data_IF_355409857369
#
_entry.id   IF_355409857369
#
_cell.length_a   1.000
_cell.length_b   1.000
_cell.length_c   1.000
_cell.angle_alpha   90.00
_cell.angle_beta   90.00
_cell.angle_gamma   90.00
#
_symmetry.space_group_name_H-M   'P 1'
#
loop_
_entity.id
_entity.type
_entity.pdbx_description
1 polymer ?
#
# COMPACT_ATOMS: atom_id res chain seq x y z
N UNK A 1 -9.47 -26.97 -24.40
CA UNK A 1 -8.62 -28.25 -24.83
C UNK A 1 -7.08 -27.89 -24.40
N UNK A 2 -6.60 -27.69 -23.59
CA UNK A 2 -4.82 -27.89 -23.73
C UNK A 2 -4.11 -28.98 -24.04
N UNK A 3 -3.04 -28.27 -24.70
CA UNK A 3 -2.81 -29.60 -25.46
C UNK A 3 -1.68 -29.08 -26.45
N UNK A 4 -1.13 -28.28 -27.02
CA UNK A 4 -0.13 -27.25 -27.54
C UNK A 4 1.28 -27.54 -26.99
N UNK A 5 2.68 -27.82 -27.53
CA UNK A 5 3.73 -27.55 -27.04
C UNK A 5 3.84 -26.09 -26.44
N UNK A 6 4.19 -26.41 -24.92
CA UNK A 6 4.41 -25.24 -23.76
C UNK A 6 2.89 -24.94 -23.60
N UNK A 7 1.83 -25.16 -23.87
CA UNK A 7 0.84 -24.88 -23.75
C UNK A 7 -0.04 -24.83 -22.40
N UNK A 8 -0.14 -24.03 -21.35
CA UNK A 8 -0.41 -23.90 -19.75
C UNK A 8 -1.44 -23.16 -19.36
N UNK A 9 -2.17 -22.73 -18.33
CA UNK A 9 -2.59 -21.78 -17.66
C UNK A 9 -2.31 -20.60 -17.27
N UNK A 10 -1.65 -20.25 -17.88
CA UNK A 10 -0.72 -18.39 -17.09
C UNK A 10 -1.69 -17.90 -17.21
N UNK A 11 -3.07 -17.70 -17.26
CA UNK A 11 -3.94 -16.68 -16.68
C UNK A 11 -4.13 -17.49 -15.23
N UNK A 12 -4.55 -18.92 -15.11
CA UNK A 12 -4.99 -18.93 -13.81
C UNK A 12 -3.91 -19.42 -13.20
N UNK A 13 -2.69 -19.18 -13.01
CA UNK A 13 -2.38 -19.31 -12.82
C UNK A 13 -1.67 -18.19 -11.98
N UNK A 14 -1.75 -16.95 -12.88
CA UNK A 14 -0.53 -15.52 -12.77
C UNK A 14 -2.41 -14.79 -11.62
N UNK A 15 -3.34 -15.16 -11.70
CA UNK A 15 -4.55 -14.47 -11.25
C UNK A 15 -4.43 -14.28 -9.95
N UNK A 16 -4.12 -15.36 -8.66
CA UNK A 16 -3.97 -15.14 -7.81
C UNK A 16 -3.08 -14.29 -7.15
N UNK A 17 -1.65 -13.98 -7.59
CA UNK A 17 -0.57 -13.10 -7.14
C UNK A 17 -0.47 -11.85 -8.47
N UNK A 18 -1.35 -11.41 -8.73
CA UNK A 18 -1.62 -10.44 -9.55
C UNK A 18 -2.98 -9.37 -9.38
N UNK A 19 -2.41 -8.28 -9.48
CA UNK A 19 -3.97 -6.94 -9.80
C UNK A 19 -5.11 -7.49 -10.75
N UNK A 20 -4.00 -7.55 -11.69
CA UNK A 20 -4.60 -8.04 -12.96
C UNK A 20 -4.21 -9.03 -13.89
N UNK A 21 -4.77 -9.86 -14.24
CA UNK A 21 -4.56 -11.12 -15.57
C UNK A 21 -5.22 -10.95 -16.55
N UNK A 22 -4.60 -10.43 -17.55
CA UNK A 22 -5.27 -10.84 -19.24
C UNK A 22 -4.65 -11.37 -19.95
N UNK A 23 -5.12 -12.05 -21.40
CA UNK A 23 -4.94 -12.39 -22.63
C UNK A 23 -5.24 -11.25 -23.45
N UNK A 24 -4.19 -10.98 -24.57
CA UNK A 24 -4.73 -10.30 -25.72
C UNK A 24 -5.32 -11.09 -26.76
N UNK A 25 -6.95 -11.02 -27.07
CA UNK A 25 -7.43 -11.27 -28.02
C UNK A 25 -6.79 -10.98 -29.23
N UNK A 26 -6.89 -9.99 -29.88
CA UNK A 26 -6.29 -9.59 -30.86
C UNK A 26 -5.09 -8.58 -31.09
N UNK A 27 -4.09 -8.50 -32.17
CA UNK A 27 -2.95 -7.31 -32.48
C UNK A 27 -3.32 -5.98 -31.95
N UNK A 28 -4.64 -5.63 -32.99
CA UNK A 28 -5.09 -4.23 -33.10
C UNK A 28 -5.28 -3.54 -31.38
N UNK A 29 -5.81 -4.49 -30.09
CA UNK A 29 -6.07 -4.51 -28.80
C UNK A 29 -5.07 -4.11 -28.22
N UNK A 30 -3.57 -4.74 -28.75
CA UNK A 30 -2.44 -4.63 -27.48
C UNK A 30 -2.17 -3.34 -26.79
N UNK A 31 -2.30 -1.91 -27.92
CA UNK A 31 -2.07 -0.91 -27.04
C UNK A 31 -3.08 -0.15 -25.41
N UNK A 32 -4.16 -0.56 -25.75
CA UNK A 32 -4.86 -0.56 -24.72
C UNK A 32 -5.07 -1.22 -23.53
N UNK A 33 -4.60 -2.80 -23.97
CA UNK A 33 -4.16 -3.49 -23.15
C UNK A 33 -2.80 -3.03 -21.99
N UNK A 34 -2.12 -3.31 -22.63
CA UNK A 34 -0.82 -2.43 -22.30
C UNK A 34 -0.97 -0.52 -21.60
N UNK A 35 -1.86 0.04 -22.13
CA UNK A 35 -2.44 1.43 -21.08
C UNK A 35 -3.44 1.15 -19.80
N UNK A 36 -3.50 0.11 -20.30
CA UNK A 36 -4.61 -0.72 -19.25
C UNK A 36 -3.80 -1.34 -17.67
N UNK A 37 -3.05 -1.95 -18.43
CA UNK A 37 -2.00 -2.67 -17.44
C UNK A 37 -1.15 -1.80 -16.42
N UNK A 38 -0.65 -0.84 -17.30
CA UNK A 38 -0.14 0.46 -16.38
C UNK A 38 -1.02 1.00 -15.77
N UNK A 39 -1.88 1.49 -15.94
CA UNK A 39 -3.50 1.82 -14.98
C UNK A 39 -3.30 1.41 -13.86
N UNK A 40 -3.56 0.40 -14.17
CA UNK A 40 -4.31 -0.89 -13.33
C UNK A 40 -3.07 -0.91 -12.03
N UNK A 41 -1.50 -1.21 -12.51
CA UNK A 41 -0.67 -1.68 -12.02
C UNK A 41 0.25 -0.49 -10.76
N UNK A 42 0.14 0.70 -11.75
CA UNK A 42 0.46 1.82 -10.89
C UNK A 42 -0.49 2.81 -10.03
N UNK A 43 -2.00 2.79 -10.30
CA UNK A 43 -3.18 3.18 -9.37
C UNK A 43 -3.34 2.49 -7.80
N UNK A 44 -4.47 2.94 -7.27
CA UNK A 44 -4.88 2.28 -6.20
C UNK A 44 -3.56 2.02 -5.03
N UNK A 45 -3.70 0.71 -4.44
CA UNK A 45 -2.50 0.19 -3.97
C UNK A 45 -1.57 -0.34 -5.16
N UNK A 46 -0.68 0.02 -5.57
CA UNK A 46 0.50 -0.83 -6.46
C UNK A 46 1.00 -1.81 -6.33
N UNK A 47 0.99 -2.33 -7.81
CA UNK A 47 1.36 -4.26 -7.67
C UNK A 47 1.27 -4.73 -9.13
N UNK A 48 2.04 -5.82 -9.00
CA UNK A 48 2.30 -6.86 -10.79
C UNK A 48 0.99 -7.42 -11.16
N UNK A 49 1.03 -6.89 -12.56
CA UNK A 49 0.03 -7.28 -13.93
C UNK A 49 0.55 -8.35 -14.50
N UNK A 50 -0.53 -9.37 -14.96
CA UNK A 50 -0.17 -10.04 -16.10
C UNK A 50 -0.76 -9.88 -17.16
N UNK A 51 0.35 -9.93 -18.49
CA UNK A 51 -0.46 -9.87 -20.03
C UNK A 51 -0.09 -11.06 -20.87
N UNK A 52 -0.71 -12.05 -21.00
CA UNK A 52 -0.34 -12.63 -22.04
C UNK A 52 -0.80 -12.76 -23.38
N UNK A 53 0.69 -12.45 -24.10
CA UNK A 53 0.36 -12.17 -25.45
C UNK A 53 0.63 -13.37 -26.23
N UNK A 54 -0.45 -14.07 -27.09
CA UNK A 54 -0.38 -15.58 -28.08
C UNK A 54 0.59 -14.95 -28.66
N UNK A 55 1.17 -16.33 -29.35
CA UNK A 55 1.63 -16.62 -30.48
C UNK A 55 1.35 -15.64 -31.64
N UNK A 56 0.36 -16.37 -32.39
CA UNK A 56 -0.75 -16.27 -33.76
C UNK A 56 -1.14 -14.27 -33.36
N UNK A 57 -0.99 -13.51 -32.22
CA UNK A 57 -1.49 -12.50 -32.28
C UNK A 57 -0.32 -11.90 -32.19
N UNK A 58 0.77 -11.94 -31.59
CA UNK A 58 2.17 -11.53 -31.57
C UNK A 58 2.95 -11.28 -33.23
N UNK A 59 2.85 -12.59 -33.69
CA UNK A 59 3.48 -13.23 -34.78
C UNK A 59 3.15 -12.53 -36.38
N UNK A 60 1.49 -12.26 -36.16
CA UNK A 60 1.34 -11.56 -37.23
C UNK A 60 1.98 -10.08 -37.64
N UNK A 61 2.31 -9.34 -36.47
CA UNK A 61 3.13 -8.05 -36.70
C UNK A 61 4.46 -8.74 -37.10
N UNK A 62 4.96 -9.61 -36.56
CA UNK A 62 6.75 -10.28 -36.93
C UNK A 62 6.38 -10.28 -38.53
N UNK A 63 5.44 -10.86 -39.00
CA UNK A 63 5.30 -11.58 -40.20
C UNK A 63 5.03 -10.49 -41.26
N UNK A 64 5.27 -8.81 -40.95
CA UNK A 64 5.48 -7.99 -41.83
C UNK A 64 3.71 -7.83 -42.36
N UNK A 65 2.43 -8.39 -41.59
CA UNK A 65 1.56 -7.58 -41.66
C UNK A 65 0.75 -6.98 -41.09
N UNK A 66 0.39 -6.05 -42.16
CA UNK A 66 0.73 -4.44 -41.82
C UNK A 66 -1.10 -4.72 -40.62
N UNK A 67 -0.90 -4.61 -39.69
CA UNK A 67 -1.72 -4.29 -38.77
C UNK A 67 -1.95 -2.90 -38.91
N UNK A 68 -3.02 -2.05 -38.57
CA UNK A 68 -3.32 -0.89 -38.43
C UNK A 68 -3.47 -0.04 -37.04
N UNK A 69 -2.64 -0.62 -36.12
CA UNK A 69 -2.13 -0.08 -35.11
C UNK A 69 -1.78 1.17 -35.34
N UNK A 70 -2.36 2.44 -34.92
CA UNK A 70 -2.09 3.55 -34.88
C UNK A 70 -1.19 3.30 -33.19
N UNK A 71 0.36 3.79 -33.10
CA UNK A 71 1.04 3.74 -31.90
C UNK A 71 0.60 4.90 -31.26
N UNK A 72 0.18 4.57 -30.41
CA UNK A 72 0.13 5.79 -28.93
C UNK A 72 1.06 6.58 -28.64
N UNK A 73 0.89 8.19 -28.28
CA UNK A 73 2.04 8.92 -28.29
C UNK A 73 1.96 8.33 -26.76
N UNK A 74 3.68 8.51 -26.40
CA UNK A 74 3.85 8.03 -24.78
C UNK A 74 3.44 8.92 -23.52
N UNK A 75 2.71 8.52 -23.30
CA UNK A 75 2.20 9.06 -21.64
C UNK A 75 2.26 8.45 -20.37
N UNK A 76 2.98 9.18 -19.72
CA UNK A 76 3.26 8.45 -18.56
C UNK A 76 1.96 7.74 -17.95
N UNK A 77 1.58 6.41 -17.19
CA UNK A 77 0.75 6.01 -16.69
C UNK A 77 0.45 7.86 -15.51
N UNK A 78 -0.83 7.90 -15.21
CA UNK A 78 -1.14 9.17 -14.20
C UNK A 78 -1.27 8.53 -13.01
N UNK A 79 -0.92 9.14 -12.02
CA UNK A 79 -1.18 8.11 -10.38
C UNK A 79 -2.50 8.98 -9.98
N UNK A 80 -3.43 8.46 -9.96
CA UNK A 80 -4.72 9.20 -9.50
C UNK A 80 -4.19 8.91 -7.95
N UNK A 81 -4.88 10.08 -7.25
CA UNK A 81 -4.92 10.56 -5.56
C UNK A 81 -6.19 11.25 -5.48
N UNK A 82 -6.79 10.05 -4.19
CA UNK A 82 -8.27 10.42 -4.29
C UNK A 82 -7.71 11.41 -2.21
N UNK A 83 -8.68 12.46 -2.10
CA UNK A 83 -8.26 13.05 -0.46
C UNK A 83 -9.31 11.99 0.19
N UNK A 84 -8.19 11.90 1.06
CA UNK A 84 -9.44 11.42 2.55
C UNK A 84 -10.88 12.58 2.83
N UNK A 85 -11.76 11.67 2.60
CA UNK A 85 -13.28 12.30 3.45
C UNK A 85 -12.84 13.44 4.39
N UNK A 86 -13.53 14.78 4.42
CA UNK A 86 -13.04 15.66 4.97
C UNK A 86 -13.80 15.58 6.63
N UNK A 87 -14.71 14.77 6.87
CA UNK A 87 -15.44 14.48 8.07
C UNK A 87 -14.43 14.07 9.18
N UNK A 88 -13.97 12.67 8.43
CA UNK A 88 -12.88 11.75 9.00
C UNK A 88 -12.02 11.98 9.49
N UNK A 89 -11.52 13.20 8.42
CA UNK A 89 -9.92 13.99 8.60
C UNK A 89 -10.30 14.32 9.68
N UNK A 90 -11.24 15.47 9.78
CA UNK A 90 -11.44 16.39 10.77
C UNK A 90 -11.90 15.45 12.16
N UNK A 91 -12.04 14.42 12.13
CA UNK A 91 -12.35 13.23 13.42
C UNK A 91 -11.06 13.15 14.14
N UNK A 92 -9.97 12.44 13.15
CA UNK A 92 -8.68 12.14 13.23
C UNK A 92 -8.06 13.05 13.83
N UNK A 93 -8.05 14.86 13.36
CA UNK A 93 -7.79 15.73 14.03
C UNK A 93 -8.31 15.43 15.70
N UNK A 94 -9.25 15.73 15.95
CA UNK A 94 -10.01 15.78 17.12
C UNK A 94 -8.93 14.83 18.01
N UNK A 95 -8.90 13.44 17.65
CA UNK A 95 -8.29 12.61 18.60
C UNK A 95 -7.09 13.25 18.84
N UNK A 96 -6.16 13.42 17.56
CA UNK A 96 -4.85 14.14 17.75
C UNK A 96 -4.94 15.06 18.78
N UNK A 97 -5.89 16.05 18.29
CA UNK A 97 -5.02 16.73 19.55
C UNK A 97 -6.25 16.63 21.37
N UNK A 98 -6.56 15.64 21.25
CA UNK A 98 -7.37 15.29 22.70
C UNK A 98 -5.94 14.11 23.60
N UNK A 99 -5.00 13.81 22.37
CA UNK A 99 -4.13 12.77 22.79
C UNK A 99 -3.32 12.85 23.57
N UNK A 100 -2.56 12.43 24.48
CA UNK A 100 -0.89 13.12 25.37
C UNK A 100 -0.32 12.35 24.73
N UNK A 101 -0.33 11.11 24.75
CA UNK A 101 1.19 10.28 24.38
C UNK A 101 0.91 9.98 22.71
N UNK A 102 1.17 10.80 21.96
CA UNK A 102 0.72 10.05 20.41
C UNK A 102 2.63 9.42 19.56
N UNK A 103 2.04 8.21 18.87
CA UNK A 103 3.14 7.74 18.07
C UNK A 103 2.62 7.91 16.73
N UNK A 104 3.22 7.97 15.62
CA UNK A 104 3.33 7.63 14.21
C UNK A 104 3.63 6.35 13.55
N UNK A 105 3.14 5.45 12.86
CA UNK A 105 3.60 4.49 12.06
C UNK A 105 3.66 4.76 10.88
N UNK A 106 4.73 4.89 9.46
CA UNK A 106 4.95 5.16 8.34
C UNK A 106 5.11 3.14 7.94
N UNK A 107 4.27 3.35 6.99
CA UNK A 107 4.52 2.11 6.53
C UNK A 107 4.76 2.01 4.65
N UNK A 108 4.46 1.15 4.04
CA UNK A 108 5.06 1.37 2.47
C UNK A 108 3.86 2.26 1.80
N UNK A 109 3.12 1.95 2.13
CA UNK A 109 2.11 2.95 1.53
C UNK A 109 2.43 4.25 1.22
N UNK A 110 3.19 4.87 2.29
CA UNK A 110 3.57 6.10 2.89
C UNK A 110 4.63 6.17 1.83
N UNK A 111 5.39 5.26 1.20
CA UNK A 111 6.99 5.52 0.82
C UNK A 111 6.39 5.38 -0.70
N UNK A 112 5.46 4.17 -1.19
CA UNK A 112 4.98 4.32 -2.80
C UNK A 112 4.06 5.95 -3.01
N UNK A 113 3.81 6.40 -2.35
CA UNK A 113 2.74 7.51 -2.29
C UNK A 113 4.05 8.72 -2.56
N UNK A 114 5.12 8.31 -2.28
CA UNK A 114 6.00 9.50 -2.32
C UNK A 114 5.99 10.79 -1.06
N UNK A 115 5.21 9.97 -0.01
CA UNK A 115 4.79 11.39 1.05
C UNK A 115 5.62 11.41 1.64
N UNK A 116 7.03 11.63 1.59
CA UNK A 116 8.42 11.39 2.67
C UNK A 116 8.68 13.36 3.21
N UNK A 117 7.88 14.47 2.03
CA UNK A 117 7.95 15.51 3.21
C UNK A 117 6.95 15.95 3.48
N UNK A 118 5.69 15.65 3.21
CA UNK A 118 4.45 15.59 4.00
C UNK A 118 4.33 15.05 5.05
N UNK A 119 5.24 13.74 5.27
CA UNK A 119 5.22 13.11 6.59
C UNK A 119 6.02 13.74 7.47
N UNK A 120 7.53 14.08 7.27
CA UNK A 120 8.07 15.01 7.63
C UNK A 120 7.85 16.14 8.42
N UNK A 121 6.61 17.08 7.71
CA UNK A 121 6.26 18.50 8.27
C UNK A 121 5.15 18.01 9.39
N UNK A 122 4.18 16.62 8.78
CA UNK A 122 3.48 16.34 10.09
C UNK A 122 4.55 15.94 11.14
N UNK A 123 5.12 15.23 11.26
CA UNK A 123 5.92 15.04 12.31
C UNK A 123 6.79 15.72 13.14
N UNK A 124 7.27 16.66 12.25
CA UNK A 124 8.03 17.93 13.06
C UNK A 124 7.27 18.76 13.64
N UNK A 125 5.93 19.19 13.07
CA UNK A 125 5.08 20.34 13.35
C UNK A 125 4.95 19.60 14.81
N UNK A 126 4.06 18.50 14.70
CA UNK A 126 3.38 18.23 16.19
C UNK A 126 4.80 17.52 17.16
N UNK A 127 5.86 17.40 16.78
CA UNK A 127 6.76 16.80 17.57
C UNK A 127 6.88 15.30 17.56
N UNK A 128 5.79 14.32 16.61
CA UNK A 128 5.44 13.33 16.80
C UNK A 128 6.50 11.94 16.80
N UNK A 129 7.08 11.31 18.09
CA UNK A 129 7.95 10.34 17.37
C UNK A 129 7.12 9.13 16.48
N UNK A 130 8.08 8.92 15.62
CA UNK A 130 7.68 7.94 14.61
C UNK A 130 8.33 6.44 14.50
N UNK A 131 7.69 5.52 14.03
CA UNK A 131 8.47 4.15 13.85
C UNK A 131 7.55 3.93 12.47
N UNK A 132 8.73 2.78 11.51
CA UNK A 132 8.56 2.62 10.20
C UNK A 132 7.98 0.82 10.71
N UNK A 133 7.10 0.37 10.04
CA UNK A 133 7.08 -0.93 9.07
C UNK A 133 8.40 -1.20 8.03
N UNK A 134 8.74 -2.58 8.09
CA UNK A 134 9.91 -3.07 7.68
C UNK A 134 9.84 -1.93 6.22
N UNK A 135 8.23 -2.48 5.07
CA UNK A 135 8.40 -2.20 4.25
C UNK A 135 8.15 -0.31 4.14
N UNK A 136 8.17 0.31 5.32
CA UNK A 136 8.14 1.92 5.65
C UNK A 136 9.29 2.74 5.75
N UNK A 137 10.51 1.95 5.69
CA UNK A 137 12.03 2.11 5.93
C UNK A 137 12.34 2.93 4.75
N UNK A 138 12.91 3.77 5.19
CA UNK A 138 13.18 4.75 3.93
C UNK A 138 12.30 6.26 3.74
N UNK A 139 11.24 6.29 4.57
CA UNK A 139 10.23 7.26 4.20
C UNK A 139 10.82 8.59 4.89
N UNK A 140 11.78 8.25 5.75
CA UNK A 140 12.73 9.06 6.31
C UNK A 140 14.05 8.63 7.06
N UNK A 141 15.09 9.19 7.31
CA UNK A 141 16.34 8.90 7.70
C UNK A 141 16.23 8.09 8.88
N UNK A 142 16.35 7.17 9.28
CA UNK A 142 16.51 6.50 10.68
C UNK A 142 17.83 7.66 11.90
N UNK A 143 18.31 8.51 11.06
CA UNK A 143 18.79 9.64 12.58
C UNK A 143 18.05 10.49 12.38
N UNK A 144 17.22 10.10 12.10
CA UNK A 144 16.49 11.64 12.38
C UNK A 144 15.82 11.61 13.92
N UNK A 145 15.53 13.03 14.82
CA UNK A 145 15.91 12.63 15.99
C UNK A 145 14.64 11.67 16.87
N UNK A 146 13.07 12.42 15.76
CA UNK A 146 12.08 11.41 16.31
C UNK A 146 11.66 10.25 15.54
N UNK A 147 12.99 9.51 15.12
CA UNK A 147 13.08 8.42 14.71
C UNK A 147 13.67 7.29 15.86
N UNK A 148 12.10 6.20 16.05
CA UNK A 148 11.97 5.24 17.11
C UNK A 148 12.70 3.65 16.41
N UNK A 149 12.44 3.35 15.12
CA UNK A 149 13.29 2.55 14.32
C UNK A 149 12.05 1.79 14.01
N UNK A 150 11.88 0.40 13.93
CA UNK A 150 11.16 -0.26 13.02
C UNK A 150 9.99 -0.99 14.08
N UNK A 151 8.63 -0.60 13.67
CA UNK A 151 7.17 -1.69 14.10
C UNK A 151 7.08 -2.69 13.98
N UNK A 152 6.74 -3.78 15.10
CA UNK A 152 6.53 -5.09 15.25
C UNK A 152 7.57 -5.89 15.75
N UNK A 153 8.07 -6.91 15.05
CA UNK A 153 8.76 -8.05 15.21
C UNK A 153 10.38 -7.39 15.82
N UNK A 154 10.75 -6.57 15.13
CA UNK A 154 12.21 -6.27 15.52
C UNK A 154 12.42 -5.05 15.88
N UNK A 155 11.20 -4.23 17.12
CA UNK A 155 11.26 -3.22 17.55
C UNK A 155 12.68 -3.32 18.56
N UNK A 156 13.01 -2.05 18.56
CA UNK A 156 13.96 -1.56 19.56
C UNK A 156 13.29 -1.57 20.97
N UNK A 157 13.75 -1.59 22.54
CA UNK A 157 13.26 -1.77 23.52
C UNK A 157 12.56 -0.39 23.81
N UNK A 158 13.48 1.00 23.13
CA UNK A 158 12.55 2.41 23.09
C UNK A 158 11.25 1.92 22.31
N UNK A 159 11.47 1.90 21.17
CA UNK A 159 9.93 1.89 20.26
C UNK A 159 9.02 1.10 20.83
N UNK A 160 9.22 -0.22 21.26
CA UNK A 160 8.48 -0.74 22.24
C UNK A 160 7.51 0.06 23.49
N UNK A 161 8.58 0.54 23.81
CA UNK A 161 8.44 1.15 25.15
C UNK A 161 6.58 2.46 24.90
N UNK A 162 7.61 3.12 23.90
CA UNK A 162 6.70 4.48 23.15
C UNK A 162 5.77 3.90 22.62
N UNK A 163 5.68 2.68 21.71
CA UNK A 163 4.15 2.14 21.40
C UNK A 163 3.37 1.87 22.17
N UNK A 164 3.99 0.77 22.94
CA UNK A 164 2.38 0.27 24.17
C UNK A 164 2.45 1.54 25.06
N UNK A 165 3.04 2.52 25.55
CA UNK A 165 2.33 3.83 26.15
C UNK A 165 1.35 4.64 25.46
N UNK A 166 1.52 4.66 24.33
CA UNK A 166 0.80 5.04 23.40
C UNK A 166 -0.55 4.96 23.56
N UNK A 167 -1.29 6.65 23.86
CA UNK A 167 -2.99 6.46 23.96
C UNK A 167 -3.38 7.02 22.56
N UNK A 168 -2.50 6.94 21.61
CA UNK A 168 -3.08 7.26 20.12
C UNK A 168 -1.78 7.00 18.96
N UNK A 169 -2.11 5.53 18.18
CA UNK A 169 -1.39 5.31 17.35
C UNK A 169 -1.78 5.36 15.65
N UNK A 170 -1.32 6.71 14.92
CA UNK A 170 -1.41 6.75 13.76
C UNK A 170 -0.97 6.17 12.94
N UNK A 171 -1.43 5.39 11.64
CA UNK A 171 -0.97 4.44 11.17
C UNK A 171 -1.18 5.41 9.90
N UNK A 172 0.02 5.36 8.78
CA UNK A 172 0.20 6.33 7.38
C UNK A 172 0.36 4.64 6.27
N UNK A 173 -0.35 4.45 5.62
CA UNK A 173 0.22 3.79 4.61
C UNK A 173 0.42 2.29 4.82
N UNK A 174 -0.19 1.76 5.93
CA UNK A 174 0.18 0.36 6.18
C UNK A 174 -1.25 -0.42 6.75
N UNK A 175 -0.86 -1.87 6.20
CA UNK A 175 -1.91 -2.96 6.45
C UNK A 175 -2.16 -3.59 8.11
N UNK A 176 -0.97 -2.98 8.86
CA UNK A 176 -1.13 -3.76 10.60
C UNK A 176 -1.50 -5.12 10.29
N UNK A 177 -0.33 -5.57 9.97
CA UNK A 177 -0.77 -7.12 9.67
C UNK A 177 0.16 -7.97 10.62
N UNK A 178 0.27 -9.20 11.51
CA UNK A 178 0.45 -9.51 12.68
C UNK A 178 1.94 -9.08 12.57
N UNK A 179 3.00 -9.60 11.38
CA UNK A 179 4.28 -8.89 11.93
C UNK A 179 4.66 -7.57 12.25
N UNK A 180 3.63 -6.44 12.07
CA UNK A 180 3.90 -5.16 12.01
C UNK A 180 3.41 -4.88 13.35
N UNK A 181 2.06 -4.95 13.97
CA UNK A 181 1.72 -4.94 14.88
C UNK A 181 2.33 -5.79 16.12
N UNK A 182 2.85 -7.05 16.15
CA UNK A 182 3.06 -8.58 16.91
C UNK A 182 1.95 -8.38 17.93
N UNK A 183 2.10 -9.38 18.90
CA UNK A 183 1.44 -9.81 19.74
C UNK A 183 1.51 -8.41 21.47
N UNK A 184 1.21 -7.45 20.40
CA UNK A 184 0.63 -6.15 21.44
C UNK A 184 -0.32 -5.73 21.58
N UNK A 185 -1.31 -6.62 22.14
CA UNK A 185 -2.81 -6.04 22.68
C UNK A 185 -2.53 -4.90 23.31
N UNK A 186 -2.87 -3.75 23.19
CA UNK A 186 -3.24 -2.57 23.78
C UNK A 186 -4.35 -2.70 25.08
N UNK A 187 -3.70 -2.91 25.91
CA UNK A 187 -4.58 -2.67 27.38
C UNK A 187 -5.58 -1.07 27.47
N UNK A 188 -6.24 -0.41 27.32
CA UNK A 188 -6.61 0.64 27.31
C UNK A 188 -7.17 1.34 26.05
N UNK A 189 -7.98 2.20 25.93
CA UNK A 189 -8.74 3.10 24.95
C UNK A 189 -7.98 3.46 24.09
N UNK A 190 -6.99 2.29 22.96
CA UNK A 190 -6.56 3.04 22.36
C UNK A 190 -7.16 3.50 21.02
N UNK A 191 -7.30 4.62 20.14
CA UNK A 191 -8.28 4.59 18.97
C UNK A 191 -6.91 5.02 17.82
N UNK A 192 -6.88 3.55 16.48
CA UNK A 192 -6.27 3.77 15.88
C UNK A 192 -7.01 4.36 15.01
N UNK A 193 -6.17 5.28 14.34
CA UNK A 193 -6.06 6.21 13.08
C UNK A 193 -5.47 5.89 11.53
N UNK A 194 -6.26 4.98 11.17
CA UNK A 194 -5.77 4.62 9.88
C UNK A 194 -5.78 5.82 8.71
N UNK A 195 -5.18 6.20 8.50
CA UNK A 195 -5.01 7.15 7.04
C UNK A 195 -4.68 6.38 5.69
N UNK A 196 -5.36 5.54 5.09
CA UNK A 196 -5.35 5.25 3.01
C UNK A 196 -4.95 6.22 2.38
N UNK A 197 -4.13 6.19 2.22
CA UNK A 197 -4.39 7.33 0.56
C UNK A 197 -4.75 6.34 -0.50
N UNK A 198 -5.38 5.99 -0.36
CA UNK A 198 -6.15 5.14 -2.28
C UNK A 198 -7.29 3.69 -1.93
N UNK A 199 -7.74 3.62 -0.74
CA UNK A 199 -9.20 2.72 -0.95
C UNK A 199 -10.11 3.45 0.08
N UNK A 200 -11.41 3.28 -0.28
CA UNK A 200 -12.41 3.78 0.59
C UNK A 200 -12.67 2.43 1.39
N UNK A 201 -11.19 2.78 2.11
CA UNK A 201 -11.45 1.57 3.56
C UNK A 201 -11.99 2.73 4.51
N UNK A 202 -13.03 2.66 5.23
CA UNK A 202 -13.13 3.95 6.49
C UNK A 202 -11.57 3.74 7.67
N UNK A 203 -11.53 5.01 8.01
CA UNK A 203 -10.83 5.40 8.88
C UNK A 203 -10.99 4.34 10.36
N UNK A 204 -10.77 2.86 10.35
CA UNK A 204 -10.88 2.12 11.18
C UNK A 204 -10.26 2.93 12.63
N UNK A 205 -11.50 3.49 13.31
CA UNK A 205 -11.15 3.70 14.61
C UNK A 205 -11.58 2.56 15.67
N UNK A 206 -10.72 2.00 15.55
CA UNK A 206 -10.60 0.40 16.62
C UNK A 206 -10.29 1.25 17.57
N UNK A 207 -11.37 1.23 19.22
CA UNK A 207 -10.85 0.92 20.01
C UNK A 207 -11.10 -0.19 21.38
N UNK A 208 -9.78 -0.81 21.03
CA UNK A 208 -9.62 -1.89 21.55
C UNK A 208 -9.98 -1.95 23.16
N UNK A 209 -11.32 -2.80 23.27
CA UNK A 209 -11.49 -3.49 24.32
C UNK A 209 -11.97 -5.05 24.27
N UNK A 210 -11.04 -6.00 25.01
CA UNK A 210 -11.17 -7.15 25.04
C UNK A 210 -10.19 -7.99 25.88
N UNK A 211 -10.30 -8.37 26.86
CA UNK A 211 -9.28 -9.06 27.97
C UNK A 211 -9.62 -10.75 27.44
N UNK A 212 -8.71 -11.47 26.86
CA UNK A 212 -9.09 -12.52 27.32
C UNK A 212 -7.41 -12.95 27.20
N UNK A 213 -7.25 -14.15 27.94
CA UNK A 213 -5.79 -15.07 28.12
C UNK A 213 -6.16 -16.19 26.80
N UNK A 214 -4.78 -16.04 26.08
CA UNK A 214 -4.42 -17.13 25.37
C UNK A 214 -3.81 -18.28 25.94
N UNK A 215 -4.27 -19.55 25.57
CA UNK A 215 -3.70 -20.58 25.55
C UNK A 215 -2.71 -20.70 23.93
N UNK A 216 -1.11 -20.76 24.24
CA UNK A 216 -0.65 -20.96 23.03
C UNK A 216 0.92 -20.29 22.83
#
# INVERSE_FOLDING_TARGET
RMGEFQECDQIGMMKPITKWSARIPHAERIPWFVNRAFSIAMNGQPGPVFLELPYDVGGRILRGTKVGIRQPKYVPAEKIRIAGESNLINAAVELLLKAERVVAVAGNGAVLSGASEEFREFIELLGIPFLTTPGGRGILSEEHPLALGVSGLYRTKVGKKVYSDATLVITIGTRNESFQTHTTFFSGLVSLAAIAPTTPIPIQVCSATGTHSDPF
#
